data_IF_700574401838
#
_entry.id   IF_700574401838
#
_cell.length_a   1.000
_cell.length_b   1.000
_cell.length_c   1.000
_cell.angle_alpha   90.00
_cell.angle_beta   90.00
_cell.angle_gamma   90.00
#
_symmetry.space_group_name_H-M   'P 1'
#
loop_
_entity.id
_entity.type
_entity.pdbx_description
1 polymer ?
#
# COMPACT_ATOMS: atom_id res chain seq x y z
N UNK A 1 -6.52 -24.16 -24.40
CA UNK A 1 -6.23 -25.14 -23.00
C UNK A 1 -5.07 -24.77 -22.09
N UNK A 2 -4.60 -24.31 -21.23
CA UNK A 2 -3.94 -23.57 -20.44
C UNK A 2 -3.18 -24.88 -19.87
N UNK A 3 -1.76 -24.81 -20.14
CA UNK A 3 -0.49 -26.16 -19.26
C UNK A 3 -0.73 -26.00 -18.16
N UNK A 4 -0.74 -26.92 -17.54
CA UNK A 4 -0.55 -27.18 -16.40
C UNK A 4 0.64 -26.61 -15.70
N UNK A 5 1.65 -26.69 -15.84
CA UNK A 5 2.78 -26.12 -15.32
C UNK A 5 2.76 -24.41 -15.51
N UNK A 6 2.23 -24.10 -16.74
CA UNK A 6 2.41 -22.38 -16.64
C UNK A 6 1.58 -21.63 -15.88
N UNK A 7 0.34 -22.45 -15.06
CA UNK A 7 -0.68 -22.60 -13.95
C UNK A 7 0.22 -22.32 -12.48
N UNK A 8 1.23 -23.57 -12.24
CA UNK A 8 2.03 -23.54 -11.40
C UNK A 8 3.31 -21.85 -11.37
N UNK A 9 3.47 -21.76 -12.30
CA UNK A 9 4.30 -20.46 -13.13
C UNK A 9 3.63 -19.28 -12.23
N UNK A 10 2.66 -19.18 -13.07
CA UNK A 10 1.52 -18.26 -12.75
C UNK A 10 1.08 -17.64 -10.83
N UNK A 11 1.09 -18.93 -10.31
CA UNK A 11 0.91 -18.89 -8.85
C UNK A 11 2.15 -18.34 -8.29
N UNK A 12 3.11 -19.14 -8.56
CA UNK A 12 4.85 -18.45 -8.04
C UNK A 12 4.72 -17.12 -7.91
N UNK A 13 4.53 -16.15 -9.41
CA UNK A 13 4.96 -14.76 -9.55
C UNK A 13 4.22 -14.07 -9.40
N UNK A 14 2.40 -14.82 -8.88
CA UNK A 14 1.42 -14.08 -8.10
C UNK A 14 1.70 -13.84 -6.58
N UNK A 15 2.17 -15.03 -5.82
CA UNK A 15 2.93 -15.12 -4.62
C UNK A 15 4.07 -14.25 -4.10
N UNK A 16 4.88 -14.06 -5.14
CA UNK A 16 5.81 -13.26 -5.21
C UNK A 16 6.01 -12.10 -4.88
N UNK A 17 5.02 -11.82 -5.91
CA UNK A 17 4.53 -10.50 -6.10
C UNK A 17 4.10 -10.02 -4.99
N UNK A 18 2.54 -10.43 -4.53
CA UNK A 18 2.38 -10.65 -3.16
C UNK A 18 2.99 -10.12 -2.08
N UNK A 19 4.33 -11.02 -2.00
CA UNK A 19 4.94 -10.81 -0.86
C UNK A 19 5.98 -9.67 -1.07
N UNK A 20 6.31 -9.15 -3.01
CA UNK A 20 7.06 -8.32 -2.64
C UNK A 20 6.15 -6.66 -2.02
N UNK A 21 5.04 -6.74 -2.27
CA UNK A 21 3.55 -5.48 -2.13
C UNK A 21 3.75 -5.22 -0.81
N UNK A 22 3.92 -6.63 0.24
CA UNK A 22 3.52 -6.82 1.49
C UNK A 22 4.80 -6.05 2.17
N UNK A 23 5.44 -6.38 1.47
CA UNK A 23 7.52 -5.75 2.14
C UNK A 23 7.53 -4.40 2.10
N UNK A 24 6.96 -4.09 1.00
CA UNK A 24 7.07 -2.13 0.23
C UNK A 24 6.39 -1.46 0.93
N UNK A 25 5.23 -2.26 1.17
CA UNK A 25 3.64 -1.56 2.25
C UNK A 25 4.43 -1.49 3.56
N UNK A 26 5.37 -2.23 4.29
CA UNK A 26 5.67 -2.11 5.93
C UNK A 26 6.95 -1.19 5.78
N UNK A 27 7.39 -0.54 4.52
CA UNK A 27 7.72 0.51 4.61
C UNK A 27 6.89 2.09 4.88
N UNK A 28 5.94 1.98 4.79
CA UNK A 28 5.26 2.72 4.73
C UNK A 28 4.42 3.29 5.89
N UNK A 29 4.51 2.31 6.44
CA UNK A 29 3.76 2.30 8.08
C UNK A 29 4.41 1.73 8.74
N UNK A 30 4.90 1.96 10.42
CA UNK A 30 5.08 1.10 11.50
C UNK A 30 3.73 0.23 11.85
N UNK A 31 4.40 -0.96 12.68
CA UNK A 31 3.82 -1.83 13.61
C UNK A 31 2.57 -0.72 14.37
N UNK A 32 2.41 0.16 14.73
CA UNK A 32 1.46 1.10 15.20
C UNK A 32 0.51 1.64 14.64
N UNK A 33 0.43 1.26 13.49
CA UNK A 33 -0.07 2.01 12.37
C UNK A 33 0.22 3.35 12.00
N UNK A 34 1.10 3.89 11.96
CA UNK A 34 1.64 5.60 11.94
C UNK A 34 2.52 5.80 10.69
N UNK A 35 2.18 6.34 10.02
CA UNK A 35 2.86 6.61 8.77
C UNK A 35 4.36 7.09 8.41
N UNK A 36 5.21 6.07 7.81
CA UNK A 36 6.44 6.92 7.92
C UNK A 36 6.94 7.79 7.08
N UNK A 37 8.22 8.63 7.58
CA UNK A 37 8.41 9.75 6.31
C UNK A 37 8.33 9.63 4.63
N UNK A 38 8.29 8.11 4.11
CA UNK A 38 8.32 7.83 3.34
C UNK A 38 6.34 7.56 2.89
N UNK A 39 5.66 6.86 3.80
CA UNK A 39 4.01 6.99 3.96
C UNK A 39 3.87 8.31 3.40
N UNK A 40 3.98 9.03 4.09
CA UNK A 40 3.97 10.76 4.52
C UNK A 40 3.88 11.25 3.04
N UNK A 41 4.94 10.83 2.52
CA UNK A 41 5.03 11.70 1.02
C UNK A 41 4.61 10.82 -0.30
N UNK A 42 3.94 9.16 0.06
CA UNK A 42 3.00 8.91 -0.78
C UNK A 42 1.85 9.19 -0.69
N UNK A 43 1.68 9.44 0.64
CA UNK A 43 0.19 10.36 1.13
C UNK A 43 -0.03 11.60 0.49
N UNK A 44 0.69 12.56 0.38
CA UNK A 44 1.24 13.68 0.22
C UNK A 44 1.10 14.17 -1.38
N UNK A 45 1.49 12.59 -2.06
CA UNK A 45 1.32 12.88 -3.93
C UNK A 45 0.20 12.52 -4.06
N UNK A 46 -0.53 11.24 -3.52
CA UNK A 46 -1.75 10.97 -3.46
C UNK A 46 -2.75 12.10 -3.50
N UNK A 47 -3.13 12.78 -2.50
CA UNK A 47 -3.52 14.00 -2.32
C UNK A 47 -3.53 15.04 -3.25
N UNK A 48 -2.75 15.30 -3.84
CA UNK A 48 -1.78 15.96 -4.95
C UNK A 48 -2.16 15.84 -5.92
N UNK A 49 -2.49 14.42 -6.21
CA UNK A 49 -3.43 14.04 -7.12
C UNK A 49 -4.80 13.91 -7.33
N UNK A 50 -5.22 14.49 -6.10
CA UNK A 50 -6.63 14.48 -6.06
C UNK A 50 -7.01 13.23 -5.28
N UNK A 51 -6.71 12.44 -5.01
CA UNK A 51 -7.17 11.39 -4.36
C UNK A 51 -8.04 11.59 -3.07
N UNK A 52 -9.11 10.96 -2.75
CA UNK A 52 -9.58 11.61 -1.53
C UNK A 52 -8.85 10.79 -0.06
N UNK A 53 -8.81 11.09 0.94
CA UNK A 53 -8.76 10.88 2.30
C UNK A 53 -8.59 9.25 1.99
N UNK A 54 -9.85 8.66 1.94
CA UNK A 54 -10.57 7.17 2.11
C UNK A 54 -9.48 6.58 1.16
N UNK A 55 -9.38 6.83 -0.08
CA UNK A 55 -8.42 6.57 -1.28
C UNK A 55 -7.28 5.98 -0.56
N UNK A 56 -6.48 7.16 0.01
CA UNK A 56 -4.80 7.22 0.36
C UNK A 56 -4.90 6.36 1.23
N UNK A 57 -5.39 6.20 2.24
CA UNK A 57 -5.97 5.87 3.55
C UNK A 57 -5.62 3.88 3.26
N UNK A 58 -6.73 3.69 2.13
CA UNK A 58 -7.01 1.98 1.46
C UNK A 58 -5.15 1.96 0.70
N UNK A 59 -4.96 2.38 0.27
CA UNK A 59 -3.50 2.57 -0.89
C UNK A 59 -2.32 1.90 0.42
N UNK A 60 -2.34 3.00 1.22
CA UNK A 60 -1.48 2.95 2.62
C UNK A 60 -1.62 1.47 3.37
N UNK A 61 -3.01 0.95 3.30
CA UNK A 61 -3.14 0.55 4.22
C UNK A 61 -3.07 0.72 5.80
N UNK A 62 -3.75 1.82 5.97
CA UNK A 62 -3.97 2.50 7.18
C UNK A 62 -5.43 2.93 7.21
N UNK A 63 -5.88 3.13 8.72
CA UNK A 63 -7.22 3.98 9.26
C UNK A 63 -7.56 5.41 8.23
N UNK A 64 -8.47 5.69 8.01
CA UNK A 64 -8.78 7.30 7.72
C UNK A 64 -8.31 8.54 8.90
N UNK A 65 -8.31 8.20 9.95
CA UNK A 65 -7.54 8.73 10.98
C UNK A 65 -6.35 8.76 10.93
N UNK A 66 -5.82 8.18 10.53
CA UNK A 66 -4.11 8.61 10.38
C UNK A 66 -3.93 9.51 9.49
N UNK A 67 -4.25 9.76 8.44
CA UNK A 67 -4.40 10.33 7.57
C UNK A 67 -5.03 11.77 7.87
N UNK A 68 -5.93 11.97 7.96
CA UNK A 68 -6.81 12.82 8.84
C UNK A 68 -6.37 13.93 9.96
N UNK A 69 -5.03 13.36 10.82
CA UNK A 69 -4.42 13.61 11.75
C UNK A 69 -3.66 14.79 11.50
N UNK A 70 -2.88 13.87 9.93
CA UNK A 70 -1.79 14.89 9.15
C UNK A 70 -1.86 15.72 8.57
N UNK A 71 -3.48 15.57 7.96
CA UNK A 71 -3.52 16.99 7.26
C UNK A 71 -4.76 18.15 7.93
N UNK A 72 -4.27 17.79 9.58
CA UNK A 72 -5.11 18.98 10.30
C UNK A 72 -3.90 19.79 10.89
N UNK A 73 -2.57 19.29 10.85
CA UNK A 73 -1.35 19.80 11.47
C UNK A 73 -0.85 20.46 10.48
#
# INVERSE_FOLDING_TARGET
>A
MLNIPDIDRATRIHEEMEDTLRQLSGLLKTDGGHLTPAGIAVMNEGLNRGMSQSQVARLLSVSPAAISYRTRA
#
